data_IF_533774530438
#
_entry.id   IF_533774530438
#
_cell.length_a   1.000
_cell.length_b   1.000
_cell.length_c   1.000
_cell.angle_alpha   90.00
_cell.angle_beta   90.00
_cell.angle_gamma   90.00
#
_symmetry.space_group_name_H-M   'P 1'
#
loop_
_entity.id
_entity.type
_entity.pdbx_description
1 polymer ?
#
# COMPACT_ATOMS: atom_id res chain seq x y z
N UNK A 1 -61.51 -19.23 1.47
CA UNK A 1 -60.21 -18.26 2.20
C UNK A 1 -59.54 -18.53 1.51
N UNK A 2 -59.17 -17.44 1.15
CA UNK A 2 -57.90 -17.01 0.39
C UNK A 2 -56.91 -16.18 1.05
N UNK A 3 -55.68 -17.21 1.57
CA UNK A 3 -54.86 -16.29 2.42
C UNK A 3 -53.95 -15.35 1.85
N UNK A 4 -53.61 -14.19 1.79
CA UNK A 4 -52.83 -13.23 1.07
C UNK A 4 -51.85 -13.12 1.48
N UNK A 5 -50.38 -13.74 1.36
CA UNK A 5 -48.90 -13.33 1.37
C UNK A 5 -48.75 -11.80 1.52
N UNK A 6 -48.16 -11.49 2.80
CA UNK A 6 -48.02 -10.27 3.07
C UNK A 6 -46.36 -9.98 2.17
N UNK A 7 -46.21 -8.73 1.20
CA UNK A 7 -45.12 -8.33 0.40
C UNK A 7 -43.86 -8.19 1.25
N UNK A 8 -42.60 -8.62 0.61
CA UNK A 8 -41.55 -8.56 1.28
C UNK A 8 -41.33 -7.13 1.24
N UNK A 9 -40.60 -6.35 2.60
CA UNK A 9 -40.40 -5.17 3.24
C UNK A 9 -39.06 -4.79 1.82
N UNK A 10 -39.01 -3.31 1.61
CA UNK A 10 -38.17 -2.87 0.92
C UNK A 10 -36.79 -2.73 1.58
N UNK A 11 -35.59 -3.21 1.22
CA UNK A 11 -34.09 -3.28 1.21
C UNK A 11 -34.16 -1.32 1.80
N UNK A 12 -33.72 -1.52 2.91
CA UNK A 12 -33.01 0.10 3.52
C UNK A 12 -32.19 0.56 2.66
N UNK A 13 -32.14 2.03 1.83
CA UNK A 13 -31.15 2.47 1.14
C UNK A 13 -29.95 2.43 2.54
N UNK A 14 -29.15 1.63 2.14
CA UNK A 14 -27.42 2.00 2.93
C UNK A 14 -26.90 3.30 2.17
N UNK A 15 -26.76 4.09 3.63
CA UNK A 15 -25.96 5.50 3.28
C UNK A 15 -24.67 5.07 3.03
N UNK A 16 -24.33 5.62 1.68
CA UNK A 16 -23.30 5.29 1.01
C UNK A 16 -22.35 6.30 2.11
N UNK A 17 -20.86 5.23 2.44
CA UNK A 17 -19.82 5.71 3.60
C UNK A 17 -19.05 7.14 3.00
N UNK A 18 -19.34 8.12 3.04
CA UNK A 18 -18.45 9.38 2.98
C UNK A 18 -17.10 8.80 3.34
N UNK A 19 -16.41 9.44 2.53
CA UNK A 19 -15.31 9.39 2.42
C UNK A 19 -14.82 10.65 3.43
N UNK A 20 -13.97 10.75 4.32
CA UNK A 20 -13.79 11.59 4.99
C UNK A 20 -12.54 11.99 4.49
N UNK A 21 -11.82 13.37 3.86
CA UNK A 21 -10.70 13.76 3.30
C UNK A 21 -10.24 13.96 4.35
N UNK A 22 -10.34 14.58 5.47
CA UNK A 22 -9.61 15.44 6.21
C UNK A 22 -9.12 14.10 7.29
N UNK A 23 -9.79 13.20 7.79
CA UNK A 23 -9.02 11.95 8.42
C UNK A 23 -8.32 11.45 7.55
N UNK A 24 -8.06 11.42 5.79
CA UNK A 24 -7.20 10.48 5.05
C UNK A 24 -5.95 11.50 5.11
N UNK A 25 -6.22 13.04 5.42
CA UNK A 25 -4.85 13.69 4.92
C UNK A 25 -4.15 13.75 6.56
N UNK A 26 -5.03 13.72 7.80
CA UNK A 26 -4.09 13.90 8.70
C UNK A 26 -3.37 12.46 8.99
N UNK A 27 -3.82 11.33 8.69
CA UNK A 27 -3.49 10.04 8.88
C UNK A 27 -2.03 10.17 7.89
N UNK A 28 -1.98 10.66 6.37
CA UNK A 28 -1.10 10.64 5.35
C UNK A 28 0.33 11.51 6.39
N UNK A 29 0.08 12.96 7.01
CA UNK A 29 1.03 13.66 7.42
C UNK A 29 2.11 12.69 8.96
N UNK A 30 0.42 12.35 9.23
CA UNK A 30 1.12 11.09 10.76
C UNK A 30 2.21 10.26 10.39
N UNK A 31 1.96 9.25 9.10
CA UNK A 31 2.87 8.70 8.91
C UNK A 31 3.94 8.60 7.87
N UNK A 32 4.01 9.85 7.55
CA UNK A 32 5.48 11.18 7.29
C UNK A 32 6.24 11.33 8.57
N UNK A 33 5.76 11.97 9.83
CA UNK A 33 6.31 12.00 10.90
C UNK A 33 7.08 10.91 11.25
N UNK A 34 6.32 9.76 11.05
CA UNK A 34 6.58 8.41 11.78
C UNK A 34 7.95 8.12 11.06
N UNK A 35 7.92 8.05 9.57
CA UNK A 35 8.85 7.75 8.84
C UNK A 35 9.94 8.69 9.41
N UNK A 36 10.13 9.93 9.48
CA UNK A 36 11.04 11.24 9.78
C UNK A 36 11.71 10.32 10.94
N UNK A 37 10.74 10.18 11.63
CA UNK A 37 11.32 9.47 13.11
C UNK A 37 11.97 8.69 12.73
N UNK A 38 11.83 7.54 12.21
CA UNK A 38 12.56 6.41 12.13
C UNK A 38 14.02 6.90 11.50
N UNK A 39 13.79 7.79 10.54
CA UNK A 39 15.50 7.89 9.65
C UNK A 39 15.86 8.48 10.57
N UNK A 40 15.70 9.50 11.79
CA UNK A 40 16.16 10.43 12.46
C UNK A 40 16.88 9.30 13.57
N UNK A 41 16.11 8.15 13.60
CA UNK A 41 16.30 7.13 15.22
C UNK A 41 16.12 7.61 16.36
N UNK A 42 14.75 8.28 16.56
CA UNK A 42 14.01 9.08 17.53
C UNK A 42 12.63 8.69 17.74
N UNK A 43 12.21 7.40 17.00
CA UNK A 43 11.18 6.60 16.71
C UNK A 43 10.06 6.45 18.46
N UNK A 44 10.96 6.11 19.69
CA UNK A 44 10.79 5.68 20.86
C UNK A 44 9.61 4.72 21.19
N UNK A 45 8.66 5.06 22.01
CA UNK A 45 7.80 3.80 21.86
C UNK A 45 6.45 3.94 21.24
N UNK A 46 6.52 5.14 20.12
CA UNK A 46 5.50 5.05 19.21
C UNK A 46 4.37 4.15 18.19
N UNK A 47 5.34 3.13 17.89
CA UNK A 47 4.89 2.00 17.32
C UNK A 47 3.87 1.58 18.07
N UNK A 48 4.48 0.63 19.09
CA UNK A 48 3.53 -0.04 20.10
C UNK A 48 2.37 0.46 20.46
N UNK A 49 2.36 1.48 21.15
CA UNK A 49 1.10 1.98 21.70
C UNK A 49 -0.10 2.36 20.76
N UNK A 50 0.43 2.41 19.95
CA UNK A 50 -0.51 2.50 18.36
C UNK A 50 -1.11 1.44 17.56
N UNK A 51 -0.48 -0.14 17.85
CA UNK A 51 -0.33 -1.20 17.25
C UNK A 51 -0.03 -1.17 15.68
N UNK A 52 1.51 -0.13 15.41
CA UNK A 52 2.00 -0.11 14.48
C UNK A 52 2.87 -1.32 13.75
N UNK A 53 3.47 -1.72 12.83
CA UNK A 53 4.53 -2.22 12.51
C UNK A 53 5.11 -1.42 11.22
N UNK A 54 6.18 -1.24 11.47
CA UNK A 54 7.04 -0.84 10.45
C UNK A 54 7.76 -1.70 9.53
N UNK A 55 8.24 -1.45 8.19
CA UNK A 55 8.76 -2.73 7.11
C UNK A 55 8.79 -1.84 5.93
N UNK A 56 10.57 -2.04 6.10
CA UNK A 56 11.31 -1.07 5.46
C UNK A 56 12.40 -2.23 4.64
N UNK A 57 11.97 -2.30 3.45
CA UNK A 57 13.00 -3.05 2.28
C UNK A 57 14.10 -2.88 1.97
N UNK A 58 15.26 -1.98 2.46
CA UNK A 58 16.67 -1.02 1.92
C UNK A 58 16.41 -1.03 0.28
N UNK A 59 15.25 -0.64 -0.10
CA UNK A 59 15.89 -0.70 -2.00
C UNK A 59 16.93 0.13 -1.89
N UNK A 60 16.62 0.31 -3.43
CA UNK A 60 17.71 1.25 -4.16
C UNK A 60 16.83 2.42 -4.99
N UNK A 61 17.20 3.42 -5.20
CA UNK A 61 16.74 4.36 -5.02
C UNK A 61 15.91 4.46 -6.67
N UNK A 62 14.65 5.33 -6.92
CA UNK A 62 13.99 4.63 -8.15
C UNK A 62 13.30 3.50 -8.25
N UNK A 63 13.68 2.47 -7.08
CA UNK A 63 12.99 1.49 -7.32
C UNK A 63 11.23 1.78 -6.78
N UNK A 64 9.90 0.90 -7.76
CA UNK A 64 9.29 0.30 -7.40
C UNK A 64 8.70 -0.49 -6.30
N UNK A 65 7.72 -0.33 -5.44
CA UNK A 65 7.98 -1.59 -4.12
C UNK A 65 6.31 -1.94 -3.61
N UNK A 66 6.28 -3.07 -3.84
CA UNK A 66 4.72 -3.60 -3.01
C UNK A 66 5.13 -3.92 -1.91
N UNK A 67 4.42 -3.72 -0.68
CA UNK A 67 4.34 -4.21 0.32
C UNK A 67 3.34 -5.11 0.91
N UNK A 68 3.26 -6.50 1.60
CA UNK A 68 2.52 -6.85 2.08
C UNK A 68 2.62 -7.33 3.72
N UNK A 69 1.93 -7.76 4.42
CA UNK A 69 1.50 -8.15 5.62
C UNK A 69 0.79 -9.67 6.07
N UNK A 70 1.25 -10.94 6.48
CA UNK A 70 0.72 -11.91 6.55
C UNK A 70 0.82 -12.61 7.73
N UNK A 71 -0.73 -12.58 8.46
CA UNK A 71 -0.91 -13.06 9.39
C UNK A 71 -0.14 -14.42 10.06
N UNK A 72 0.67 -15.13 10.33
CA UNK A 72 1.11 -16.57 10.67
C UNK A 72 2.69 -16.46 10.06
N UNK A 73 3.18 -17.36 10.20
CA UNK A 73 4.65 -17.86 9.42
C UNK A 73 4.20 -18.60 7.78
N UNK A 74 4.63 -17.63 7.00
CA UNK A 74 4.36 -18.30 5.53
C UNK A 74 5.70 -18.47 4.87
N UNK A 75 6.05 -19.82 4.37
CA UNK A 75 7.29 -19.73 3.76
C UNK A 75 6.81 -19.40 2.75
N UNK A 76 7.97 -18.22 2.01
CA UNK A 76 7.26 -17.50 0.79
C UNK A 76 8.05 -18.47 -0.59
N UNK A 77 7.11 -18.94 -1.49
CA UNK A 77 7.74 -19.39 -2.63
C UNK A 77 8.38 -18.86 -3.41
N UNK A 78 9.13 -19.42 -4.59
CA UNK A 78 10.19 -18.50 -5.35
C UNK A 78 9.86 -17.20 -6.08
N UNK A 79 8.34 -17.13 -5.98
CA UNK A 79 7.73 -15.88 -6.93
C UNK A 79 6.45 -15.21 -6.06
N UNK A 80 5.83 -14.09 -6.44
CA UNK A 80 4.76 -13.69 -6.04
C UNK A 80 3.06 -14.60 -6.39
N UNK A 81 3.66 -15.62 -7.12
CA UNK A 81 2.36 -16.23 -7.32
C UNK A 81 1.81 -17.38 -6.86
N UNK A 82 3.36 -17.78 -5.83
CA UNK A 82 3.65 -18.57 -5.21
C UNK A 82 3.13 -18.01 -3.82
N UNK A 83 3.37 -17.16 -3.32
CA UNK A 83 3.27 -16.44 -2.09
C UNK A 83 2.03 -16.25 -2.45
N UNK A 84 0.79 -15.66 -2.79
CA UNK A 84 -0.44 -15.50 -3.30
C UNK A 84 -0.60 -16.80 -3.01
N UNK A 85 -0.29 -17.60 -3.40
CA UNK A 85 -1.14 -19.66 -2.96
C UNK A 85 -0.80 -20.14 -1.63
N UNK A 86 0.21 -19.71 -0.87
CA UNK A 86 0.82 -19.73 0.39
C UNK A 86 -0.56 -19.13 1.00
N UNK A 87 -0.54 -17.77 0.89
CA UNK A 87 -1.27 -16.55 1.35
C UNK A 87 -2.89 -17.03 1.57
N UNK A 88 -3.37 -17.33 0.43
CA UNK A 88 -4.57 -17.63 -0.07
C UNK A 88 -5.18 -19.57 0.59
N UNK A 89 -4.46 -20.00 1.32
CA UNK A 89 -4.73 -21.26 1.56
C UNK A 89 -5.62 -21.39 2.80
N UNK A 90 -5.56 -20.23 3.87
CA UNK A 90 -6.03 -20.43 5.05
C UNK A 90 -7.27 -19.30 5.43
N UNK A 91 -7.69 -19.18 4.35
CA UNK A 91 -9.28 -18.91 4.44
C UNK A 91 -9.02 -17.28 5.21
N UNK A 92 -8.09 -16.65 5.43
CA UNK A 92 -8.47 -15.38 5.96
C UNK A 92 -7.40 -14.45 4.59
N UNK A 93 -8.22 -14.15 3.74
CA UNK A 93 -8.17 -13.56 2.83
C UNK A 93 -6.85 -12.62 3.23
N UNK A 94 -6.07 -11.90 2.24
CA UNK A 94 -5.05 -11.05 2.64
C UNK A 94 -5.66 -9.75 2.64
N UNK A 95 -5.08 -9.53 4.66
CA UNK A 95 -5.85 -8.34 5.25
C UNK A 95 -4.72 -7.43 4.29
N UNK A 96 -5.33 -6.27 4.02
CA UNK A 96 -4.87 -5.07 3.24
C UNK A 96 -3.45 -5.08 2.70
N UNK A 97 -3.90 -5.27 1.31
CA UNK A 97 -2.62 -4.81 0.41
C UNK A 97 -2.80 -2.97 0.79
N UNK A 98 -1.78 -2.66 1.59
CA UNK A 98 -1.38 -1.40 2.21
C UNK A 98 -1.17 -1.14 0.75
N UNK A 99 -1.25 -0.28 -0.73
CA UNK A 99 -0.03 -0.25 -1.36
C UNK A 99 0.87 1.00 -0.50
N UNK A 100 1.89 0.49 -0.23
CA UNK A 100 3.19 1.11 0.04
C UNK A 100 3.85 2.33 -0.95
N UNK A 101 3.05 3.61 -0.84
CA UNK A 101 3.20 4.43 -1.40
C UNK A 101 1.41 5.73 -1.96
N UNK A 102 1.34 6.34 -0.83
CA UNK A 102 1.08 7.36 -0.51
C UNK A 102 1.99 8.28 -1.41
N UNK A 103 2.57 8.72 -2.33
CA UNK A 103 3.47 9.34 -2.86
C UNK A 103 4.96 9.72 -1.80
N UNK A 104 5.46 8.60 -1.96
CA UNK A 104 7.11 8.62 -1.45
C UNK A 104 7.37 7.86 -0.22
N UNK A 105 6.03 7.62 0.51
CA UNK A 105 6.64 6.93 1.98
C UNK A 105 7.56 5.55 1.73
N UNK A 106 8.87 5.63 2.27
CA UNK A 106 9.86 4.43 2.25
C UNK A 106 10.66 4.65 3.77
N UNK A 107 10.49 3.74 4.39
CA UNK A 107 9.71 2.71 4.64
C UNK A 107 8.02 2.32 5.21
N UNK A 108 7.56 1.56 5.08
CA UNK A 108 5.77 0.98 4.78
C UNK A 108 5.56 0.87 6.20
N UNK A 109 4.37 1.52 6.60
CA UNK A 109 3.94 1.38 7.75
C UNK A 109 2.43 0.87 8.04
N UNK A 110 2.12 -0.26 8.69
CA UNK A 110 0.81 -1.13 8.77
C UNK A 110 -0.03 -0.43 9.95
N UNK A 111 -1.03 -0.50 10.11
CA UNK A 111 -1.66 0.32 11.16
C UNK A 111 -2.69 -1.23 11.73
N UNK A 112 -3.08 -1.15 13.02
CA UNK A 112 -3.73 -2.48 13.75
C UNK A 112 -2.98 -3.39 13.86
N UNK A 113 -2.41 -3.00 14.19
CA UNK A 113 -1.19 -4.67 13.93
C UNK A 113 -0.89 -5.40 15.38
N UNK A 114 -1.87 -5.95 15.85
CA UNK A 114 -1.87 -6.97 17.13
C UNK A 114 -0.09 -7.27 17.31
N UNK A 115 -0.48 -8.02 18.75
CA UNK A 115 0.87 -8.75 19.14
C UNK A 115 0.80 -10.25 18.53
N UNK A 116 1.90 -10.79 17.59
CA UNK A 116 1.36 -11.96 17.47
C UNK A 116 2.49 -12.47 15.73
N UNK A 117 2.46 -13.15 15.38
CA UNK A 117 3.61 -13.78 14.24
C UNK A 117 2.91 -13.22 12.98
N UNK A 118 3.69 -12.30 12.06
CA UNK A 118 3.76 -12.32 10.92
C UNK A 118 4.53 -12.94 9.71
N UNK A 119 4.46 -12.87 8.49
CA UNK A 119 5.25 -12.68 7.82
C UNK A 119 5.08 -11.54 7.17
N UNK A 120 6.14 -10.45 7.04
CA UNK A 120 6.34 -8.81 5.77
C UNK A 120 6.90 -9.78 4.96
N UNK A 121 6.74 -8.98 3.34
CA UNK A 121 7.09 -9.14 2.35
C UNK A 121 7.43 -7.79 1.43
N UNK A 122 8.04 -7.73 0.92
CA UNK A 122 8.40 -6.53 -0.39
C UNK A 122 8.77 -7.08 -1.71
N UNK A 123 7.92 -6.64 -2.62
CA UNK A 123 8.47 -6.92 -4.41
C UNK A 123 8.82 -5.64 -4.29
N UNK A 124 10.26 -5.94 -4.56
CA UNK A 124 10.98 -4.63 -5.00
C UNK A 124 11.67 -4.61 -6.98
N UNK A 125 10.70 -4.06 -7.63
CA UNK A 125 11.26 -4.01 -9.11
C UNK A 125 12.59 -3.20 -8.96
N UNK A 126 13.35 -3.42 -10.05
CA UNK A 126 14.30 -2.42 -10.57
C UNK A 126 14.37 -1.01 -10.42
N UNK A 127 15.05 -0.38 -10.99
CA UNK A 127 14.91 1.22 -10.96
C UNK A 127 14.11 1.62 -11.85
N UNK A 128 12.92 1.67 -11.68
CA UNK A 128 11.68 1.85 -12.66
C UNK A 128 12.38 3.35 -13.97
N UNK A 129 11.92 3.35 -15.01
CA UNK A 129 12.00 3.95 -15.95
C UNK A 129 11.71 5.59 -15.28
N UNK A 130 13.39 6.34 -15.45
CA UNK A 130 13.44 7.77 -14.26
C UNK A 130 12.97 8.96 -15.17
N UNK A 131 12.63 8.56 -16.15
CA UNK A 131 12.27 9.67 -17.41
C UNK A 131 10.80 9.43 -17.27
N UNK A 132 10.63 8.39 -17.43
CA UNK A 132 8.99 7.95 -17.27
C UNK A 132 8.39 8.15 -16.09
N UNK A 133 9.11 8.15 -14.73
CA UNK A 133 8.43 9.08 -13.46
C UNK A 133 8.70 10.40 -13.17
N UNK A 134 9.91 10.77 -14.16
CA UNK A 134 9.71 12.07 -13.81
C UNK A 134 8.59 13.21 -14.90
N UNK A 135 8.60 12.43 -16.15
CA UNK A 135 7.23 12.63 -16.76
C UNK A 135 6.15 12.63 -16.12
N UNK A 136 5.60 11.48 -15.63
CA UNK A 136 4.55 11.24 -14.75
C UNK A 136 4.06 12.56 -13.46
N UNK A 137 5.52 12.66 -12.75
CA UNK A 137 5.13 13.42 -11.83
C UNK A 137 5.09 14.93 -12.35
N UNK A 138 5.55 15.54 -13.53
CA UNK A 138 5.35 16.74 -14.14
C UNK A 138 3.73 16.88 -14.28
N UNK A 139 3.55 15.85 -15.26
CA UNK A 139 2.17 15.86 -15.64
C UNK A 139 1.14 15.92 -14.87
N UNK A 140 1.10 15.34 -13.86
CA UNK A 140 0.57 14.80 -12.36
C UNK A 140 0.33 16.58 -11.96
N UNK A 141 1.57 17.24 -11.72
CA UNK A 141 1.46 18.36 -10.95
C UNK A 141 0.35 19.33 -12.02
N UNK A 142 0.76 19.15 -13.12
CA UNK A 142 0.06 20.04 -14.26
C UNK A 142 -1.43 20.21 -13.79
N UNK A 143 -1.48 18.78 -13.75
CA UNK A 143 -2.91 18.25 -13.54
C UNK A 143 -3.88 18.64 -12.12
N UNK A 144 -2.60 18.37 -11.08
CA UNK A 144 -3.14 18.93 -9.79
C UNK A 144 -3.46 20.88 -9.60
N UNK A 145 -2.31 20.84 -10.53
CA UNK A 145 -2.66 22.37 -10.54
C UNK A 145 -4.01 23.53 -11.47
N UNK A 146 -4.61 22.36 -12.17
CA UNK A 146 -5.69 22.80 -13.34
C UNK A 146 -7.09 22.35 -13.03
N UNK A 147 -7.04 20.97 -12.53
CA UNK A 147 -8.62 20.45 -11.76
C UNK A 147 -8.37 19.73 -10.03
N UNK A 148 -7.19 20.63 -9.58
CA UNK A 148 -7.43 20.63 -8.15
C UNK A 148 -6.61 18.57 -7.44
N UNK A 149 -6.82 18.65 -6.53
CA UNK A 149 -6.53 17.61 -5.43
C UNK A 149 -7.28 15.96 -6.04
N UNK A 150 -8.63 16.48 -7.01
CA UNK A 150 -9.00 14.86 -7.43
C UNK A 150 -9.56 15.51 -8.69
N UNK A 151 -8.86 15.28 -9.41
CA UNK A 151 -8.85 14.69 -11.13
C UNK A 151 -10.29 14.00 -11.77
N UNK A 152 -11.15 14.40 -12.54
CA UNK A 152 -11.98 13.91 -12.83
C UNK A 152 -11.85 12.33 -13.83
N UNK A 153 -12.13 11.37 -14.37
CA UNK A 153 -11.25 10.19 -14.98
C UNK A 153 -10.91 10.59 -16.36
N UNK A 154 -11.98 11.86 -16.65
CA UNK A 154 -11.60 12.08 -18.23
C UNK A 154 -10.04 13.19 -17.98
N UNK A 155 -9.77 13.56 -16.51
CA UNK A 155 -8.67 14.27 -16.59
C UNK A 155 -7.36 13.21 -16.35
N UNK A 156 -7.57 12.07 -15.93
CA UNK A 156 -6.77 11.05 -15.58
C UNK A 156 -6.12 10.64 -17.22
N UNK A 157 -6.98 10.35 -18.14
CA UNK A 157 -7.34 9.60 -18.97
C UNK A 157 -6.25 10.54 -20.02
N UNK A 158 -6.63 11.78 -19.98
CA UNK A 158 -5.82 13.03 -20.82
C UNK A 158 -4.64 13.07 -20.15
N UNK A 159 -4.44 12.92 -19.05
CA UNK A 159 -2.79 12.75 -18.40
C UNK A 159 -2.20 11.74 -19.13
N UNK A 160 -2.32 10.63 -18.83
CA UNK A 160 -2.06 9.33 -19.50
C UNK A 160 -1.67 9.54 -20.89
N UNK A 161 -2.48 9.77 -21.60
CA UNK A 161 -2.09 10.19 -23.16
C UNK A 161 -1.03 11.52 -23.18
N UNK A 162 -1.16 12.55 -22.32
CA UNK A 162 -0.29 12.97 -22.25
C UNK A 162 0.95 13.16 -21.77
N UNK A 163 1.70 12.01 -20.91
CA UNK A 163 2.45 11.35 -20.29
C UNK A 163 3.51 10.32 -21.51
N UNK A 164 1.90 9.65 -22.04
CA UNK A 164 2.90 9.18 -23.48
C UNK A 164 3.17 9.80 -24.66
N UNK A 165 2.38 11.34 -24.59
CA UNK A 165 2.88 11.94 -25.45
C UNK A 165 4.11 12.20 -25.84
N UNK A 166 4.60 12.98 -24.44
CA UNK A 166 6.30 13.87 -24.06
C UNK A 166 7.15 11.99 -24.23
N UNK A 167 6.83 10.91 -23.73
CA UNK A 167 7.58 9.92 -23.72
C UNK A 167 7.82 9.14 -25.34
N UNK A 168 6.89 9.55 -26.03
CA UNK A 168 7.01 9.30 -27.43
C UNK A 168 7.08 7.48 -27.39
N UNK A 169 6.54 7.42 -26.43
CA UNK A 169 6.34 5.57 -25.85
C UNK A 169 5.34 5.36 -25.23
N UNK A 170 4.44 4.20 -25.00
CA UNK A 170 3.27 3.63 -24.26
C UNK A 170 4.70 3.59 -22.71
N UNK A 171 3.56 3.46 -21.89
CA UNK A 171 3.99 3.39 -20.10
C UNK A 171 3.86 2.06 -19.86
N UNK A 172 4.93 1.39 -19.89
CA UNK A 172 4.38 -0.06 -19.43
C UNK A 172 4.28 0.10 -18.22
N UNK A 173 2.89 -0.72 -17.79
CA UNK A 173 3.58 -0.83 -16.33
C UNK A 173 4.25 -2.03 -15.82
N UNK A 174 4.87 -1.21 -14.64
CA UNK A 174 5.63 -1.86 -13.91
C UNK A 174 5.36 -3.47 -13.32
N UNK A 175 5.68 -4.39 -14.36
CA UNK A 175 5.10 -5.66 -14.04
C UNK A 175 6.16 -6.30 -12.78
N UNK A 176 5.11 -6.60 -12.14
CA UNK A 176 5.54 -7.92 -10.47
C UNK A 176 5.84 -8.83 -10.96
N UNK A 177 5.62 -9.47 -11.82
CA UNK A 177 5.49 -10.45 -12.38
C UNK A 177 6.94 -11.62 -12.52
N UNK A 178 7.40 -12.54 -11.55
CA UNK A 178 8.73 -13.23 -11.78
C UNK A 178 9.84 -12.25 -10.62
N UNK A 179 9.09 -11.50 -9.63
CA UNK A 179 10.12 -10.96 -9.17
C UNK A 179 9.99 -11.63 -7.61
N UNK A 180 10.95 -12.30 -7.11
CA UNK A 180 11.17 -12.82 -5.57
C UNK A 180 10.38 -11.88 -4.57
N UNK A 181 9.93 -12.21 -3.88
CA UNK A 181 9.47 -11.63 -3.16
C UNK A 181 10.72 -11.78 -1.87
N UNK A 182 10.87 -10.39 -1.18
CA UNK A 182 11.66 -10.31 0.08
C UNK A 182 10.98 -10.47 1.25
N UNK A 183 11.05 -11.49 1.93
CA UNK A 183 10.13 -11.51 2.96
C UNK A 183 10.68 -12.02 4.40
N UNK A 184 10.37 -11.44 5.37
CA UNK A 184 10.97 -11.72 7.01
C UNK A 184 9.62 -12.64 7.49
N UNK A 185 9.92 -13.60 8.70
CA UNK A 185 8.97 -13.76 9.58
C UNK A 185 9.24 -12.75 10.90
N UNK A 186 8.31 -12.34 11.50
CA UNK A 186 7.97 -10.84 12.42
C UNK A 186 7.20 -11.62 13.83
N UNK A 187 7.87 -11.27 15.02
CA UNK A 187 6.89 -11.57 15.95
C UNK A 187 6.60 -9.95 16.58
N UNK A 188 5.67 -9.82 16.29
CA UNK A 188 4.83 -7.78 16.86
C UNK A 188 4.99 -8.51 18.15
N UNK A 189 5.55 -7.37 19.11
CA UNK A 189 5.42 -7.48 20.80
C UNK A 189 4.92 -5.96 20.97
N UNK A 190 5.23 -5.49 22.04
CA UNK A 190 4.54 -4.85 23.08
C UNK A 190 5.83 -3.29 23.28
N UNK A 191 7.25 -3.72 22.60
CA UNK A 191 8.16 -2.68 22.32
C UNK A 191 8.50 -2.47 20.56
N UNK A 192 8.98 -1.15 20.68
CA UNK A 192 9.57 -0.87 19.13
C UNK A 192 10.35 -1.47 18.34
N UNK A 193 11.36 -2.41 19.10
CA UNK A 193 12.05 -2.83 18.18
C UNK A 193 11.54 -4.21 17.72
N UNK A 194 10.63 -4.79 18.60
CA UNK A 194 9.78 -6.03 17.74
C UNK A 194 8.72 -5.70 16.42
N UNK A 195 8.22 -4.67 16.37
CA UNK A 195 7.80 -3.48 15.46
C UNK A 195 8.46 -2.92 14.04
N UNK A 196 9.66 -3.23 14.31
CA UNK A 196 10.57 -2.51 13.15
C UNK A 196 10.73 -3.76 12.30
N UNK A 197 10.54 -3.55 10.50
CA UNK A 197 11.45 -4.69 10.13
C UNK A 197 12.15 -4.72 8.86
N UNK A 198 13.58 -4.80 8.73
CA UNK A 198 13.87 -4.70 7.81
C UNK A 198 14.14 -6.32 7.11
N UNK A 199 13.79 -5.96 5.40
CA UNK A 199 13.76 -6.89 4.58
C UNK A 199 15.04 -6.83 4.17
N UNK A 200 15.95 -8.12 4.26
CA UNK A 200 17.26 -8.01 3.49
C UNK A 200 17.00 -7.64 2.07
N UNK A 201 18.57 -7.43 1.44
CA UNK A 201 18.54 -7.26 -0.46
C UNK A 201 18.81 -8.44 -0.77
#
# INVERSE_FOLDING_TARGET
MSTGSPAPAAPAEADEPTLDHAAIRARVAEKREIADAYAAGTLGDRLPERGLLLVDPTPAEGSAIHFFLYAGAIEPGEDFAALKAAAGSDGRGPRTILLGGDDRMRPAIFDAVDPGTYTACALVAGPGDQEATRVIEEVAAEVEARAGEKPLAEQIQEASAEVERRLGRPVEKLGFDGITPRCARVVAGDDTPSRIVTLGA
#
